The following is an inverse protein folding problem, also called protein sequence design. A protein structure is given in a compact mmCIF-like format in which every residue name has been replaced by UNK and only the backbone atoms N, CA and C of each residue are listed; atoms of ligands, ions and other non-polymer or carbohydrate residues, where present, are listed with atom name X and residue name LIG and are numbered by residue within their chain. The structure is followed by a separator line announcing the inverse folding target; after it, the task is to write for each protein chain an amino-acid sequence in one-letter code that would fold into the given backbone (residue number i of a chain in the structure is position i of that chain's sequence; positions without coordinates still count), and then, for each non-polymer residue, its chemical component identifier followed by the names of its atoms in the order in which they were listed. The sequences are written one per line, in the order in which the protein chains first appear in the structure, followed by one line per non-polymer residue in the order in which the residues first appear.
data_IF_043610912095
#
_entry.id   IF_043610912095
#
_cell.length_a   1.000
_cell.length_b   1.000
_cell.length_c   1.000
_cell.angle_alpha   90.00
_cell.angle_beta   90.00
_cell.angle_gamma   90.00
#
_symmetry.space_group_name_H-M   'P 1'
#
loop_
_entity.id
_entity.type
_entity.pdbx_description
1 polymer ?
#
# COMPACT_ATOMS: atom_id res chain seq x y z
N UNK A 1 -17.77 14.53 -8.27
CA UNK A 1 -17.17 14.69 -7.16
C UNK A 1 -16.74 15.92 -7.40
N UNK A 2 -17.31 17.40 -6.07
CA UNK A 2 -16.86 17.85 -5.73
C UNK A 2 -16.15 18.55 -4.63
N UNK A 3 -14.95 18.65 -4.15
CA UNK A 3 -14.60 19.13 -2.83
C UNK A 3 -14.30 21.17 -2.91
N UNK A 4 -13.99 20.78 -1.58
CA UNK A 4 -13.65 22.55 -0.93
C UNK A 4 -12.60 22.73 -1.16
N UNK A 5 -11.81 21.82 -0.92
CA UNK A 5 -10.16 21.42 -1.12
C UNK A 5 -9.76 21.98 -2.88
N UNK A 6 -8.60 23.27 -2.45
CA UNK A 6 -8.24 24.24 -3.42
C UNK A 6 -6.66 23.59 -3.46
N UNK A 7 -6.04 23.60 -4.63
CA UNK A 7 -4.39 23.27 -4.74
C UNK A 7 -4.39 22.03 -4.84
N UNK A 8 -4.68 21.03 -5.10
CA UNK A 8 -4.47 19.87 -4.94
C UNK A 8 -3.48 19.20 -5.95
N UNK A 9 -2.61 18.55 -5.61
CA UNK A 9 -1.97 17.68 -6.42
C UNK A 9 -1.75 16.24 -6.30
N UNK A 10 -1.34 15.31 -5.34
CA UNK A 10 -1.76 13.95 -5.70
C UNK A 10 -2.54 13.47 -4.67
N UNK A 11 -2.92 12.20 -5.50
CA UNK A 11 -3.92 11.12 -5.24
C UNK A 11 -3.48 9.92 -4.83
N UNK A 12 -3.85 8.96 -4.16
CA UNK A 12 -3.51 7.43 -3.80
C UNK A 12 -4.43 6.52 -3.06
N UNK A 13 -4.54 5.71 -3.08
CA UNK A 13 -5.76 4.55 -2.53
C UNK A 13 -5.23 3.60 -1.95
N UNK A 14 -5.60 3.42 -0.88
CA UNK A 14 -5.57 2.18 -0.05
C UNK A 14 -6.19 1.05 -0.37
N UNK A 15 -5.95 0.03 0.19
CA UNK A 15 -5.72 -1.76 0.05
C UNK A 15 -7.56 -1.50 1.04
N UNK A 16 -8.01 -0.69 1.29
CA UNK A 16 -9.50 -0.82 1.92
C UNK A 16 -10.48 0.67 0.84
N UNK A 17 -10.20 1.01 0.12
CA UNK A 17 -10.48 1.61 -0.76
C UNK A 17 -10.55 3.02 -0.48
N UNK A 18 -9.89 3.56 0.28
CA UNK A 18 -10.19 5.14 0.82
C UNK A 18 -9.11 5.87 0.11
N UNK A 19 -9.48 7.13 -0.29
CA UNK A 19 -8.54 8.17 -1.00
C UNK A 19 -8.22 9.14 -0.23
N UNK A 20 -6.65 9.58 -0.46
CA UNK A 20 -5.94 10.48 0.44
C UNK A 20 -5.50 11.28 -1.34
N UNK A 21 -5.48 12.69 -0.77
CA UNK A 21 -5.20 14.03 -1.44
C UNK A 21 -4.99 15.03 -0.95
N UNK A 22 -3.23 15.26 -1.58
CA UNK A 22 -2.60 16.12 -0.96
C UNK A 22 -3.13 17.28 -1.35
N UNK A 23 -3.34 18.20 -0.63
CA UNK A 23 -3.81 19.85 -1.02
C UNK A 23 -2.63 20.91 -0.12
N UNK A 24 -2.14 21.73 -1.13
CA UNK A 24 -1.54 23.06 -0.54
C UNK A 24 -2.04 24.08 0.03
N UNK A 25 -3.43 24.31 -0.31
CA UNK A 25 -3.95 25.41 0.47
C UNK A 25 -4.63 24.93 1.87
N UNK A 26 -4.34 23.56 2.33
CA UNK A 26 -4.34 23.32 4.01
C UNK A 26 -3.26 22.81 4.20
N UNK A 27 -2.24 22.50 3.26
CA UNK A 27 -0.85 21.71 3.96
C UNK A 27 -1.04 20.90 4.82
N UNK A 28 -2.12 19.89 4.08
CA UNK A 28 -2.35 18.25 4.57
C UNK A 28 -2.87 17.40 4.17
N UNK A 29 -3.20 16.19 4.39
CA UNK A 29 -3.56 14.90 3.13
C UNK A 29 -4.43 15.02 4.07
N UNK A 30 -5.67 14.63 2.91
CA UNK A 30 -7.12 14.48 3.36
C UNK A 30 -7.50 13.38 2.97
N UNK A 31 -7.68 12.34 3.65
CA UNK A 31 -8.40 11.61 2.89
C UNK A 31 -10.29 10.97 3.04
N UNK A 32 -10.83 10.44 2.10
CA UNK A 32 -12.27 10.37 2.03
C UNK A 32 -12.26 9.19 2.10
N UNK A 33 -13.40 8.34 2.49
CA UNK A 33 -13.83 6.81 2.12
C UNK A 33 -14.09 6.47 1.21
N UNK A 34 -14.49 5.35 0.21
CA UNK A 34 -14.62 5.16 -1.08
C UNK A 34 -15.88 5.28 -1.80
N UNK A 35 -17.06 5.76 -1.18
CA UNK A 35 -18.28 6.91 -1.81
C UNK A 35 -17.69 8.28 -1.53
N UNK A 36 -17.00 8.30 -0.79
CA UNK A 36 -16.81 9.83 -0.53
C UNK A 36 -17.69 10.58 0.44
N UNK A 37 -18.24 9.94 1.39
CA UNK A 37 -19.37 10.51 2.07
C UNK A 37 -18.94 11.24 3.24
N UNK A 38 -17.62 10.48 3.69
CA UNK A 38 -16.78 11.02 4.81
C UNK A 38 -15.48 11.15 4.37
N UNK A 39 -14.52 11.92 4.83
CA UNK A 39 -13.95 13.14 5.04
C UNK A 39 -13.19 13.67 6.56
N UNK A 40 -11.83 13.49 6.40
CA UNK A 40 -10.70 13.65 7.43
C UNK A 40 -9.43 13.94 7.41
N UNK A 41 -8.66 14.94 8.07
CA UNK A 41 -7.39 14.97 8.07
C UNK A 41 -6.69 13.90 8.57
N UNK A 42 -5.68 13.54 8.18
CA UNK A 42 -5.05 12.30 8.61
C UNK A 42 -3.33 12.82 8.63
N UNK A 43 -2.89 14.35 7.93
CA UNK A 43 -2.20 14.49 9.05
C UNK A 43 -2.00 16.05 8.22
N UNK A 44 -1.11 17.17 9.09
CA UNK A 44 -1.14 18.72 8.71
C UNK A 44 -0.19 19.09 9.20
N UNK A 45 0.53 20.33 8.97
CA UNK A 45 1.79 21.13 9.16
C UNK A 45 2.62 20.63 8.68
N UNK A 46 2.11 20.23 7.08
CA UNK A 46 2.90 19.58 6.01
C UNK A 46 3.89 21.62 4.92
N UNK A 47 4.25 21.04 4.33
CA UNK A 47 4.67 22.07 3.12
C UNK A 47 4.70 21.66 2.01
N UNK A 48 3.79 22.41 1.53
CA UNK A 48 3.10 21.77 -0.38
C UNK A 48 3.71 20.60 -0.38
N UNK A 49 2.51 19.64 0.65
CA UNK A 49 2.67 18.51 -0.44
C UNK A 49 2.07 17.89 -2.11
N UNK A 50 3.29 17.46 -2.61
CA UNK A 50 2.95 16.85 -3.23
C UNK A 50 2.82 15.92 -4.12
N UNK A 51 2.91 15.16 -5.04
CA UNK A 51 2.36 13.89 -5.74
C UNK A 51 2.46 12.61 -4.55
N UNK A 52 1.55 12.01 -4.12
CA UNK A 52 1.73 10.85 -2.95
C UNK A 52 1.55 9.53 -3.31
N UNK A 53 1.95 8.85 -2.37
CA UNK A 53 1.85 7.09 -2.75
C UNK A 53 2.00 6.91 -1.68
N UNK A 54 0.66 5.74 -1.88
CA UNK A 54 0.42 4.47 -0.62
C UNK A 54 0.76 3.23 -1.14
N UNK A 55 1.83 2.99 -0.40
CA UNK A 55 2.84 1.48 -0.11
C UNK A 55 1.85 0.32 0.27
N UNK A 56 1.09 -0.38 -0.51
CA UNK A 56 0.14 -2.04 -0.12
C UNK A 56 0.98 -2.55 0.99
N UNK A 57 2.43 -2.96 1.06
CA UNK A 57 2.86 -3.82 1.59
C UNK A 57 3.07 -4.02 2.98
N UNK A 58 3.64 -2.56 3.43
CA UNK A 58 4.16 -1.72 4.50
C UNK A 58 2.86 -0.41 5.09
N UNK A 59 2.12 -0.96 4.79
CA UNK A 59 0.60 0.60 4.94
C UNK A 59 1.63 2.13 5.15
N UNK A 60 2.31 2.26 4.41
CA UNK A 60 3.46 3.83 4.56
C UNK A 60 3.11 4.48 3.25
N UNK A 61 2.29 5.86 3.45
CA UNK A 61 2.05 7.01 2.61
C UNK A 61 3.59 7.59 2.53
N UNK A 62 3.97 7.80 1.32
CA UNK A 62 5.11 8.52 0.91
C UNK A 62 4.66 10.21 0.65
N UNK A 63 5.05 10.96 1.01
CA UNK A 63 4.46 12.58 0.86
C UNK A 63 6.53 13.76 0.52
N UNK A 64 5.98 13.57 -0.60
CA UNK A 64 7.06 14.74 -0.80
C UNK A 64 6.37 16.22 -0.64
N UNK A 65 7.68 16.76 0.24
CA UNK A 65 7.30 18.28 0.19
C UNK A 65 7.71 19.45 -0.04
N UNK A 66 7.00 19.73 -1.32
CA UNK A 66 7.82 20.47 -2.17
C UNK A 66 8.29 21.91 -1.84
N UNK A 67 7.79 22.26 -0.49
CA UNK A 67 8.00 23.58 -0.10
C UNK A 67 9.75 23.91 0.98
N UNK A 68 9.81 22.81 1.51
CA UNK A 68 11.26 22.45 2.09
C UNK A 68 11.79 21.23 2.07
N UNK A 69 11.59 20.69 0.62
CA UNK A 69 12.41 19.86 0.04
C UNK A 69 13.12 18.30 0.84
N UNK A 70 11.59 17.94 1.68
CA UNK A 70 11.80 17.22 2.53
C UNK A 70 10.75 15.75 1.73
N UNK A 71 10.78 14.52 2.42
CA UNK A 71 9.87 13.20 2.42
C UNK A 71 9.50 13.61 3.56
N UNK A 72 7.96 12.69 3.78
CA UNK A 72 7.63 12.74 5.00
C UNK A 72 7.26 10.67 4.71
N UNK A 73 6.95 9.95 5.50
CA UNK A 73 7.06 8.53 5.49
C UNK A 73 5.70 8.09 6.64
N UNK A 74 4.54 8.54 6.56
CA UNK A 74 3.95 7.63 7.75
C UNK A 74 3.67 6.32 7.22
N UNK A 75 3.23 5.60 8.68
CA UNK A 75 2.72 4.34 8.50
C UNK A 75 1.24 4.91 8.81
N UNK A 76 0.34 4.32 8.15
CA UNK A 76 -1.22 4.71 8.40
C UNK A 76 -2.12 3.52 7.27
N UNK A 77 -2.35 2.53 8.71
CA UNK A 77 -3.03 1.63 8.25
C UNK A 77 -4.50 1.64 8.77
N UNK A 78 -5.57 1.32 7.16
CA UNK A 78 -6.55 1.01 7.43
C UNK A 78 -7.54 0.20 8.29
N UNK A 79 -8.40 0.14 9.13
CA UNK A 79 -8.87 -0.70 9.38
C UNK A 79 -9.65 -1.65 8.65
N UNK A 80 -9.54 -2.56 8.64
CA UNK A 80 -10.04 -3.56 7.70
C UNK A 80 -10.83 -4.40 8.59
N UNK A 81 -11.57 -3.94 9.99
CA UNK A 81 -12.64 -4.46 10.88
C UNK A 81 -13.71 -4.82 9.78
N UNK A 82 -13.83 -3.55 8.58
CA UNK A 82 -15.08 -4.08 7.53
C UNK A 82 -14.71 -5.08 6.38
N UNK A 83 -13.66 -5.00 6.42
CA UNK A 83 -13.69 -5.99 4.44
C UNK A 83 -13.95 -7.35 5.16
N UNK A 84 -15.09 -8.35 4.19
CA UNK A 84 -15.24 -9.44 4.30
C UNK A 84 -13.45 -10.07 4.13
N UNK A 85 -13.56 -10.81 5.40
CA UNK A 85 -12.23 -11.51 5.64
C UNK A 85 -11.69 -12.21 4.23
N UNK A 86 -11.44 -11.77 2.95
CA UNK A 86 -11.17 -12.44 1.98
C UNK A 86 -8.99 -13.28 2.49
N UNK A 87 -9.48 -14.13 3.08
CA UNK A 87 -8.58 -15.34 3.63
C UNK A 87 -8.13 -15.53 2.04
N UNK A 88 -6.76 -15.04 2.19
CA UNK A 88 -6.08 -14.74 0.85
C UNK A 88 -4.92 -15.90 1.65
N UNK A 89 -6.23 -17.08 0.89
CA UNK A 89 -4.72 -18.71 1.03
C UNK A 89 -3.85 -18.90 0.24
N UNK A 90 -2.94 -18.40 0.96
CA UNK A 90 -1.52 -18.35 0.36
C UNK A 90 -1.42 -19.76 -0.29
N UNK A 91 -1.45 -19.29 -1.51
CA UNK A 91 -0.95 -20.65 -2.84
C UNK A 91 0.30 -20.42 -3.28
N UNK A 92 0.97 -21.64 -3.21
CA UNK A 92 1.75 -21.58 -4.79
C UNK A 92 1.80 -21.23 -5.77
N UNK A 93 2.51 -20.22 -6.60
CA UNK A 93 2.16 -20.03 -7.77
C UNK A 93 3.61 -20.56 -8.57
N UNK A 94 4.38 -20.67 -8.17
CA UNK A 94 5.48 -21.27 -8.24
C UNK A 94 6.36 -22.20 -7.54
N UNK A 95 6.81 -23.36 -8.43
CA UNK A 95 8.15 -23.44 -7.26
C UNK A 95 9.40 -24.23 -8.50
N UNK A 96 10.68 -23.92 -8.16
CA UNK A 96 11.90 -24.06 -8.59
C UNK A 96 12.90 -24.91 -7.86
N UNK A 97 13.64 -25.30 -8.51
CA UNK A 97 15.00 -26.07 -7.87
C UNK A 97 16.22 -24.91 -8.22
N UNK A 98 17.18 -25.10 -7.74
CA UNK A 98 18.35 -24.11 -7.49
C UNK A 98 18.74 -23.65 -8.50
N UNK A 99 18.46 -24.29 -9.61
CA UNK A 99 18.70 -23.95 -11.21
C UNK A 99 17.97 -22.87 -11.89
N UNK A 100 16.57 -22.76 -11.24
CA UNK A 100 15.58 -21.29 -11.86
C UNK A 100 14.22 -23.10 -12.66
N UNK A 101 14.69 -24.00 -11.93
CA UNK A 101 13.73 -24.90 -13.36
C UNK A 101 12.69 -25.18 -12.69
N UNK A 102 11.58 -25.12 -13.16
CA UNK A 102 10.22 -26.29 -12.30
C UNK A 102 10.64 -27.47 -12.01
N UNK A 103 10.17 -27.38 -10.75
CA UNK A 103 11.19 -28.28 -9.53
C UNK A 103 9.59 -28.97 -9.21
N UNK A 104 10.08 -30.57 -9.06
CA UNK A 104 9.24 -31.66 -8.46
C UNK A 104 8.98 -31.65 -6.75
N UNK A 105 7.98 -32.01 -6.35
CA UNK A 105 7.85 -31.90 -4.67
C UNK A 105 9.43 -32.01 -3.87
N UNK A 106 9.87 -32.95 -4.13
CA UNK A 106 11.17 -33.50 -3.92
C UNK A 106 12.39 -33.05 -4.12
N UNK A 107 13.07 -33.00 -2.78
CA UNK A 107 14.76 -31.87 -2.78
C UNK A 107 14.32 -30.63 -2.29
N UNK A 108 15.59 -30.17 -2.59
CA UNK A 108 15.54 -28.81 -2.26
C UNK A 108 14.51 -27.61 -3.57
N UNK A 109 13.61 -27.23 -3.24
CA UNK A 109 12.63 -26.48 -4.11
C UNK A 109 12.71 -24.54 -3.02
N UNK A 110 12.61 -23.89 -4.11
CA UNK A 110 11.89 -22.44 -3.76
C UNK A 110 10.50 -22.35 -4.46
N UNK A 111 10.06 -21.72 -2.65
CA UNK A 111 8.16 -21.80 -3.04
C UNK A 111 8.43 -20.17 -3.18
N UNK A 112 7.35 -20.11 -4.69
CA UNK A 112 7.13 -18.25 -4.51
C UNK A 112 5.57 -18.74 -4.37
N UNK A 113 5.17 -17.85 -3.10
CA UNK A 113 3.52 -17.78 -3.32
C UNK A 113 2.89 -15.94 -4.13
N UNK A 114 1.43 -16.81 -4.19
CA UNK A 114 0.55 -15.40 -4.57
C UNK A 114 0.77 -13.72 -3.59
N UNK A 115 1.27 -14.00 -2.99
CA UNK A 115 1.41 -12.78 -1.95
C UNK A 115 3.07 -12.23 -1.80
N UNK A 116 3.76 -12.63 -2.52
CA UNK A 116 5.07 -12.39 -2.93
C UNK A 116 6.20 -13.39 -1.99
N UNK A 117 6.09 -13.96 -1.02
CA UNK A 117 6.86 -14.41 -0.23
C UNK A 117 7.83 -15.55 -0.77
N UNK A 118 8.68 -15.56 -0.25
CA UNK A 118 9.61 -16.74 -0.70
C UNK A 118 9.96 -17.71 0.33
N UNK A 119 9.75 -19.14 0.32
CA UNK A 119 10.33 -19.97 1.06
C UNK A 119 10.95 -21.04 0.15
N UNK A 120 12.16 -21.50 1.46
CA UNK A 120 12.80 -22.51 0.68
C UNK A 120 12.45 -23.54 1.23
N UNK A 121 12.35 -24.58 0.88
CA UNK A 121 12.05 -26.35 1.34
C UNK A 121 12.96 -27.54 0.90
N UNK A 122 13.39 -28.27 2.01
CA UNK A 122 13.77 -29.61 1.53
C UNK A 122 12.70 -30.24 1.79
N UNK A 123 12.09 -31.18 1.19
CA UNK A 123 11.26 -32.63 1.22
C UNK A 123 12.22 -33.56 1.16
N UNK A 124 12.05 -34.51 2.34
CA UNK A 124 12.65 -35.87 1.77
C UNK A 124 11.31 -36.61 1.51
N UNK A 125 11.46 -38.30 1.09
CA UNK A 125 10.89 -39.10 0.75
C UNK A 125 10.35 -39.43 2.34
#
# INVERSE_FOLDING_TARGET
ITTSLSNLDGITMDQCGNFYISAWSSNAIHKYNSDFSETEIIIDGLNNPADIFYNQFDNTIGIPNSGNNTVDLINYNCNTNNMPNYTTTNYIIKRIDLLGREATKQGFNIEIYNNGVIKKTFLLD
#
